data_IF_534498108490
#
_entry.id   IF_534498108490
#
_cell.length_a   1.000
_cell.length_b   1.000
_cell.length_c   1.000
_cell.angle_alpha   90.00
_cell.angle_beta   90.00
_cell.angle_gamma   90.00
#
_symmetry.space_group_name_H-M   'P 1'
#
loop_
_entity.id
_entity.type
_entity.pdbx_description
1 polymer ?
#
# COMPACT_ATOMS: atom_id res chain seq x y z
N UNK A 1 -17.77 -8.91 3.91
CA UNK A 1 -17.37 -8.91 3.15
C UNK A 1 -17.16 -10.08 1.95
N UNK A 2 -17.27 -9.58 0.38
CA UNK A 2 -17.21 -10.12 -0.59
C UNK A 2 -16.49 -10.29 -2.07
N UNK A 3 -15.44 -9.79 -1.63
CA UNK A 3 -14.18 -9.33 -2.73
C UNK A 3 -13.82 -10.51 -3.38
N UNK A 4 -13.69 -11.54 -3.21
CA UNK A 4 -12.94 -12.78 -3.81
C UNK A 4 -14.49 -13.22 -4.72
N UNK A 5 -15.77 -12.85 -4.30
CA UNK A 5 -17.06 -13.23 -4.80
C UNK A 5 -17.41 -12.14 -6.63
N UNK A 6 -16.80 -10.78 -5.91
CA UNK A 6 -17.38 -9.06 -6.47
C UNK A 6 -16.47 -9.64 -7.68
N UNK A 7 -14.71 -9.51 -7.25
CA UNK A 7 -13.61 -9.58 -8.52
C UNK A 7 -13.06 -10.59 -8.69
N UNK A 8 -13.99 -12.09 -8.30
CA UNK A 8 -14.25 -13.41 -9.41
C UNK A 8 -12.39 -13.86 -8.87
N UNK A 9 -11.90 -13.48 -7.93
CA UNK A 9 -10.23 -14.15 -7.39
C UNK A 9 -10.75 -15.53 -6.54
N UNK A 10 -10.30 -16.16 -7.13
CA UNK A 10 -9.87 -17.71 -6.73
C UNK A 10 -9.32 -17.89 -5.41
N UNK A 11 -9.79 -18.46 -4.66
CA UNK A 11 -9.28 -19.09 -3.12
C UNK A 11 -7.69 -19.60 -3.38
N UNK A 12 -7.61 -20.10 -4.32
CA UNK A 12 -6.12 -20.89 -4.30
C UNK A 12 -5.05 -20.08 -5.11
N UNK A 13 -5.83 -19.02 -5.88
CA UNK A 13 -4.88 -17.44 -6.23
C UNK A 13 -4.59 -17.06 -5.17
N UNK A 14 -5.82 -16.56 -4.49
CA UNK A 14 -5.22 -15.64 -3.36
C UNK A 14 -4.81 -15.94 -2.36
N UNK A 15 -4.27 -17.40 -1.89
CA UNK A 15 -3.57 -18.29 -0.92
C UNK A 15 -2.16 -18.05 -1.75
N UNK A 16 -1.96 -18.27 -2.80
CA UNK A 16 -0.77 -18.29 -3.48
C UNK A 16 -0.40 -17.09 -3.24
N UNK A 17 -0.55 -16.29 -3.97
CA UNK A 17 -0.22 -14.63 -3.73
C UNK A 17 0.00 -14.45 -2.34
N UNK A 18 -0.56 -14.86 -1.33
CA UNK A 18 -0.26 -14.46 0.36
C UNK A 18 1.23 -14.89 0.72
N UNK A 19 0.81 -16.18 0.37
CA UNK A 19 2.37 -17.22 0.52
C UNK A 19 3.31 -17.14 -0.28
N UNK A 20 3.43 -16.71 -1.61
CA UNK A 20 4.83 -16.08 -2.25
C UNK A 20 5.14 -15.01 -1.37
N UNK A 21 4.11 -13.69 -1.10
CA UNK A 21 4.60 -12.53 -0.62
C UNK A 21 4.97 -12.78 0.84
N UNK A 22 4.33 -13.70 1.62
CA UNK A 22 5.23 -14.05 3.23
C UNK A 22 6.43 -14.45 2.73
N UNK A 23 6.81 -15.41 1.65
CA UNK A 23 8.09 -16.21 1.80
C UNK A 23 9.37 -14.74 1.12
N UNK A 24 8.33 -13.51 0.25
CA UNK A 24 9.38 -12.73 -0.08
C UNK A 24 9.61 -11.38 1.29
N UNK A 25 9.42 -11.62 2.35
CA UNK A 25 9.60 -10.87 3.39
C UNK A 25 10.93 -11.99 4.13
N UNK A 26 11.74 -11.17 4.56
CA UNK A 26 13.24 -11.17 5.16
C UNK A 26 12.87 -11.73 6.91
N UNK A 27 13.03 -13.23 6.84
CA UNK A 27 12.31 -13.57 8.54
C UNK A 27 13.58 -13.34 9.76
N UNK A 28 14.86 -13.16 8.94
CA UNK A 28 15.76 -12.44 9.93
C UNK A 28 16.04 -11.40 10.60
N UNK A 29 14.77 -10.01 9.47
CA UNK A 29 14.55 -8.97 10.08
C UNK A 29 13.69 -8.67 11.19
N UNK A 30 14.38 -8.37 12.90
CA UNK A 30 13.69 -8.28 13.89
C UNK A 30 12.30 -7.95 13.94
N UNK A 31 12.32 -6.71 12.85
CA UNK A 31 10.99 -5.77 12.71
C UNK A 31 10.39 -6.28 11.20
N UNK A 32 10.76 -5.67 10.06
CA UNK A 32 10.29 -5.35 8.89
C UNK A 32 10.66 -7.02 8.17
N UNK A 33 9.41 -7.67 8.91
CA UNK A 33 9.28 -9.11 8.27
C UNK A 33 7.74 -9.48 8.54
N UNK A 34 7.10 -10.72 7.73
CA UNK A 34 5.99 -10.62 7.34
C UNK A 34 4.35 -10.65 8.37
N UNK A 35 5.06 -10.63 9.62
CA UNK A 35 4.36 -10.16 10.94
C UNK A 35 3.95 -8.71 11.16
N UNK A 36 4.88 -7.88 10.99
CA UNK A 36 4.74 -6.31 10.72
C UNK A 36 3.78 -6.24 9.43
N UNK A 37 4.38 -6.93 8.71
CA UNK A 37 2.70 -6.67 7.31
C UNK A 37 1.40 -6.84 7.78
N UNK A 38 1.51 -7.91 8.64
CA UNK A 38 0.06 -8.64 8.82
C UNK A 38 -0.31 -7.66 9.74
N UNK A 39 0.17 -7.04 11.20
CA UNK A 39 -0.57 -5.67 11.72
C UNK A 39 -0.59 -4.82 10.83
N UNK A 40 0.30 -4.67 9.97
CA UNK A 40 -0.27 -3.30 8.98
C UNK A 40 -1.41 -3.45 8.41
N UNK A 41 -1.40 -4.45 7.76
CA UNK A 41 -2.90 -5.58 6.76
C UNK A 41 -3.71 -4.80 7.92
N UNK A 42 -3.87 -5.23 9.33
CA UNK A 42 -4.73 -5.56 10.41
C UNK A 42 -5.52 -4.16 10.75
N UNK A 43 -4.32 -2.93 10.87
CA UNK A 43 -4.80 -1.78 10.68
C UNK A 43 -5.19 -0.77 9.62
N UNK A 44 -4.74 -1.16 8.44
CA UNK A 44 -5.57 -0.40 7.48
C UNK A 44 -6.83 -0.98 7.40
N UNK A 45 -7.18 -2.28 7.67
CA UNK A 45 -8.68 -3.00 7.41
C UNK A 45 -9.60 -2.37 8.67
N UNK A 46 -8.79 -2.24 9.07
CA UNK A 46 -9.76 -1.35 10.64
C UNK A 46 -9.73 -0.16 10.16
N UNK A 47 -9.31 0.72 9.31
CA UNK A 47 -9.25 2.13 9.32
C UNK A 47 -10.30 2.14 7.91
N UNK A 48 -10.02 1.51 7.07
CA UNK A 48 -11.13 1.70 5.54
C UNK A 48 -12.84 1.29 6.27
N UNK A 49 -12.84 0.13 7.18
CA UNK A 49 -14.37 -0.03 7.93
C UNK A 49 -14.23 0.68 8.49
N UNK A 50 -14.00 1.75 9.32
CA UNK A 50 -14.39 2.89 10.31
C UNK A 50 -15.36 3.41 9.89
N UNK A 51 -16.40 4.19 10.84
CA UNK A 51 -17.32 5.34 10.39
C UNK A 51 -16.85 6.38 9.96
N UNK A 52 -17.44 7.06 8.44
CA UNK A 52 -16.95 8.04 7.53
C UNK A 52 -16.21 7.39 6.42
N UNK A 53 -15.14 6.40 6.69
CA UNK A 53 -14.36 6.00 5.56
C UNK A 53 -14.88 5.26 4.78
N UNK A 54 -15.54 4.44 5.79
CA UNK A 54 -16.35 3.07 5.16
C UNK A 54 -17.32 3.58 3.92
N UNK A 55 -18.06 3.93 4.50
CA UNK A 55 -19.48 4.39 3.41
C UNK A 55 -18.75 5.55 2.15
N UNK A 56 -17.93 6.08 2.44
CA UNK A 56 -17.08 6.64 1.23
C UNK A 56 -15.97 6.49 0.11
N UNK A 57 -15.46 4.89 0.77
CA UNK A 57 -14.72 4.31 -0.85
C UNK A 57 -15.60 3.30 -0.97
N UNK A 58 -14.89 2.89 -2.42
CA UNK A 58 -15.38 1.74 -2.86
C UNK A 58 -14.61 0.71 -3.11
N UNK A 59 -15.52 -0.44 -3.14
CA UNK A 59 -14.85 -1.85 -2.81
C UNK A 59 -13.53 -1.90 -3.59
N UNK A 60 -13.21 -1.60 -4.82
CA UNK A 60 -11.96 -1.79 -5.35
C UNK A 60 -10.62 -0.72 -4.59
N UNK A 61 -10.88 0.46 -4.16
CA UNK A 61 -10.33 0.94 -3.15
C UNK A 61 -9.69 0.47 -2.25
N UNK A 62 -11.19 0.03 -1.08
CA UNK A 62 -10.72 -0.80 -0.27
C UNK A 62 -9.84 -2.11 -0.05
N UNK A 63 -10.26 -2.98 -1.39
CA UNK A 63 -9.46 -4.32 -1.58
C UNK A 63 -8.01 -3.96 -2.05
N UNK A 64 -7.69 -2.97 -2.66
CA UNK A 64 -6.43 -2.08 -3.04
C UNK A 64 -5.67 -1.47 -1.77
N UNK A 65 -5.96 -0.89 -0.82
CA UNK A 65 -5.58 -0.67 0.55
C UNK A 65 -5.15 -1.84 1.22
N UNK A 66 -5.43 -2.91 1.66
CA UNK A 66 -5.27 -4.55 1.79
C UNK A 66 -4.31 -4.93 0.50
N UNK A 67 -4.49 -4.93 0.05
CA UNK A 67 -2.77 -5.33 -1.17
C UNK A 67 -2.00 -4.46 -0.56
N UNK A 68 -1.96 -3.36 -0.64
CA UNK A 68 -1.26 -2.63 -0.76
C UNK A 68 -0.07 -2.32 0.42
N UNK A 69 -1.46 -2.98 1.90
CA UNK A 69 -0.65 -2.97 3.46
C UNK A 69 0.27 -4.49 3.43
N UNK A 70 -0.15 -5.41 2.68
CA UNK A 70 0.53 -6.50 2.63
C UNK A 70 2.19 -6.40 1.86
N UNK A 71 1.85 -5.56 0.63
CA UNK A 71 3.08 -5.47 0.07
C UNK A 71 4.21 -4.39 0.34
N UNK A 72 3.97 -3.40 1.05
CA UNK A 72 4.27 -2.36 1.64
C UNK A 72 6.05 -2.35 1.96
N UNK A 73 6.03 -3.58 2.37
CA UNK A 73 7.57 -3.55 3.06
C UNK A 73 8.16 -5.21 2.45
N UNK A 74 7.84 -5.32 1.45
CA UNK A 74 7.99 -6.75 1.25
C UNK A 74 9.97 -6.74 0.79
N UNK A 75 10.68 -7.35 0.57
CA UNK A 75 12.11 -7.49 0.54
C UNK A 75 12.93 -6.68 1.26
N UNK A 76 12.26 -6.06 2.26
CA UNK A 76 13.02 -5.38 3.09
C UNK A 76 13.81 -5.79 3.84
N UNK A 77 15.75 -4.44 3.42
CA UNK A 77 17.15 -5.39 3.93
C UNK A 77 17.37 -5.05 5.18
N UNK A 78 16.67 -4.73 6.38
CA UNK A 78 16.72 -4.27 7.69
C UNK A 78 17.52 -2.88 7.77
N UNK A 79 17.89 -2.52 6.68
CA UNK A 79 18.79 -0.93 6.60
C UNK A 79 17.45 -0.07 6.12
N UNK A 80 17.67 1.31 6.63
CA UNK A 80 17.19 2.72 5.76
C UNK A 80 17.90 3.39 4.69
N UNK A 81 16.77 4.06 4.46
CA UNK A 81 17.51 4.90 2.67
C UNK A 81 18.36 5.53 3.11
N UNK A 82 18.90 6.28 3.98
CA UNK A 82 20.20 7.13 4.39
C UNK A 82 21.59 6.18 4.27
N UNK A 83 21.43 4.60 4.49
CA UNK A 83 22.41 3.99 4.49
C UNK A 83 22.81 3.64 3.31
N UNK A 84 21.77 3.22 2.50
CA UNK A 84 21.44 2.03 0.96
C UNK A 84 21.94 3.70 0.24
N UNK A 85 22.09 4.56 0.17
CA UNK A 85 22.33 5.78 -0.70
C UNK A 85 23.78 5.95 -0.56
N UNK A 86 24.22 5.76 1.17
CA UNK A 86 25.78 5.81 0.84
C UNK A 86 26.84 4.91 1.00
N UNK A 87 25.86 3.54 0.43
CA UNK A 87 26.61 1.99 0.34
C UNK A 87 27.12 1.98 -0.87
N UNK A 88 26.95 2.05 -1.88
CA UNK A 88 26.93 1.94 -3.46
C UNK A 88 25.71 0.15 -3.15
N UNK A 89 24.68 0.67 -2.27
CA UNK A 89 23.93 -0.67 -2.48
C UNK A 89 22.90 -1.03 -3.78
N UNK A 90 22.99 -2.09 -4.09
CA UNK A 90 22.47 -2.33 -5.53
C UNK A 90 20.66 -2.29 -5.68
N UNK A 91 20.16 -2.02 -4.37
CA UNK A 91 18.87 -1.44 -4.53
C UNK A 91 18.88 0.04 -5.19
N UNK A 92 19.65 0.88 -4.12
CA UNK A 92 20.04 2.31 -4.81
C UNK A 92 20.30 2.56 -5.97
N UNK A 93 21.14 1.27 -6.88
CA UNK A 93 21.59 1.72 -7.97
C UNK A 93 20.73 1.62 -8.85
N UNK A 94 19.35 0.42 -8.34
CA UNK A 94 18.27 0.19 -9.39
C UNK A 94 17.12 1.54 -9.25
N UNK A 95 16.97 1.48 -8.29
CA UNK A 95 15.74 2.53 -7.90
C UNK A 95 15.94 4.53 -7.58
N UNK A 96 17.29 4.59 -7.27
CA UNK A 96 17.90 6.20 -7.33
C UNK A 96 17.30 6.23 -5.70
N UNK A 97 17.76 7.79 -5.51
CA UNK A 97 18.33 7.87 -3.89
C UNK A 97 16.88 8.44 -3.13
N UNK A 98 16.02 8.90 -4.27
CA UNK A 98 13.93 9.38 -3.20
C UNK A 98 13.54 8.07 -3.03
N UNK A 99 12.99 8.05 -2.18
CA UNK A 99 12.06 6.31 -1.62
C UNK A 99 12.83 5.26 -2.36
N UNK A 100 14.00 5.00 -1.76
CA UNK A 100 14.69 3.88 -2.70
C UNK A 100 13.79 2.46 -2.16
N UNK A 101 13.68 2.49 -0.71
CA UNK A 101 12.91 0.83 -0.27
C UNK A 101 11.45 0.82 -0.72
N UNK A 102 10.61 2.10 -0.64
CA UNK A 102 9.15 1.86 -1.22
C UNK A 102 9.04 1.62 -2.69
N UNK A 103 9.82 1.96 -3.60
CA UNK A 103 10.37 1.93 -4.87
C UNK A 103 10.47 0.25 -5.45
N UNK A 104 11.26 -0.21 -4.17
CA UNK A 104 12.01 -1.67 -4.18
C UNK A 104 10.74 -2.83 -3.96
N UNK A 105 10.09 -2.04 -2.80
CA UNK A 105 8.86 -3.31 -2.11
C UNK A 105 7.56 -3.15 -3.29
N UNK A 106 7.47 -1.45 -4.21
CA UNK A 106 6.50 -1.78 -4.82
C UNK A 106 6.66 -2.57 -6.53
N UNK A 107 8.38 -2.23 -6.58
CA UNK A 107 8.87 -3.27 -7.67
C UNK A 107 8.47 -4.96 -7.85
N UNK A 108 8.72 -5.24 -6.35
CA UNK A 108 8.74 -6.79 -5.60
C UNK A 108 6.91 -7.32 -5.64
N UNK A 109 6.38 -6.40 -5.04
CA UNK A 109 5.24 -6.55 -4.67
C UNK A 109 3.98 -6.46 -6.00
N UNK A 110 4.47 -5.62 -6.82
CA UNK A 110 3.52 -5.72 -8.13
C UNK A 110 3.97 -7.08 -9.05
N UNK A 111 5.45 -7.38 -8.92
CA UNK A 111 6.16 -8.94 -9.75
C UNK A 111 4.91 -10.01 -9.19
N UNK A 112 5.07 -9.91 -7.94
CA UNK A 112 4.30 -11.15 -7.26
C UNK A 112 2.86 -10.87 -7.82
N UNK A 113 2.29 -9.97 -7.45
CA UNK A 113 1.07 -9.80 -7.76
C UNK A 113 0.43 -10.04 -9.42
N UNK A 114 1.39 -9.97 -10.13
CA UNK A 114 1.15 -10.03 -11.86
C UNK A 114 1.58 -12.05 -12.24
N UNK A 115 2.74 -12.25 -11.30
CA UNK A 115 2.67 -13.55 -11.72
C UNK A 115 1.56 -14.74 -11.01
N UNK A 116 1.04 -14.21 -10.20
CA UNK A 116 0.35 -14.94 -9.47
C UNK A 116 -1.38 -14.35 -9.58
N UNK A 117 -1.47 -13.63 -10.95
CA UNK A 117 -2.32 -13.58 -11.82
C UNK A 117 -4.00 -12.84 -11.09
N UNK A 118 -3.82 -12.36 -9.88
CA UNK A 118 -4.35 -11.82 -8.72
C UNK A 118 -5.60 -11.25 -9.34
N UNK A 119 -5.45 -10.26 -10.18
CA UNK A 119 -6.10 -9.29 -10.73
C UNK A 119 -6.88 -9.29 -12.48
N UNK A 120 -6.25 -10.89 -12.86
CA UNK A 120 -6.65 -11.31 -14.15
C UNK A 120 -8.13 -11.42 -14.35
N UNK A 121 -8.92 -11.70 -13.38
CA UNK A 121 -10.64 -11.64 -13.71
C UNK A 121 -11.21 -10.02 -13.66
N UNK A 122 -10.26 -9.41 -13.04
CA UNK A 122 -11.48 -7.63 -12.95
C UNK A 122 -11.18 -7.32 -14.26
N UNK A 123 -12.10 -6.10 -14.60
CA UNK A 123 -11.93 -5.17 -15.78
C UNK A 123 -10.76 -4.33 -15.30
N UNK A 124 -10.29 -4.39 -16.81
CA UNK A 124 -9.46 -3.32 -16.80
C UNK A 124 -9.14 -1.99 -16.31
N UNK A 125 -10.09 -1.31 -15.98
CA UNK A 125 -10.59 -0.35 -15.58
C UNK A 125 -10.17 -0.48 -14.16
N UNK A 126 -10.76 -1.19 -13.44
CA UNK A 126 -10.21 -1.97 -12.16
C UNK A 126 -8.74 -2.37 -11.94
N UNK A 127 -8.95 -3.03 -12.99
CA UNK A 127 -6.97 -3.38 -12.80
C UNK A 127 -5.73 -2.49 -12.50
N UNK A 128 -6.36 -1.30 -13.94
CA UNK A 128 -5.45 -0.12 -13.82
C UNK A 128 -5.69 1.20 -12.49
N UNK A 129 -6.67 1.09 -12.34
CA UNK A 129 -7.22 1.31 -11.14
C UNK A 129 -6.16 0.79 -9.29
N UNK A 130 -6.17 -0.43 -9.31
CA UNK A 130 -5.26 -1.11 -8.62
C UNK A 130 -4.24 -0.92 -8.56
N UNK A 131 -3.31 -0.97 -9.38
CA UNK A 131 -2.30 -0.58 -10.35
C UNK A 131 -1.54 0.74 -9.66
N UNK A 132 -2.26 1.84 -10.01
CA UNK A 132 -1.84 3.06 -9.98
C UNK A 132 -2.10 3.36 -8.31
N UNK A 133 -3.42 2.71 -7.49
CA UNK A 133 -3.34 3.16 -5.90
C UNK A 133 -2.90 2.32 -5.59
N UNK A 134 -1.86 0.84 -5.84
CA UNK A 134 -0.95 0.10 -4.95
C UNK A 134 -0.25 1.17 -5.00
N UNK A 135 0.64 1.53 -6.40
CA UNK A 135 1.98 2.37 -6.83
C UNK A 135 1.90 3.60 -5.68
N UNK A 136 0.27 4.64 -5.27
CA UNK A 136 0.72 5.61 -4.87
C UNK A 136 0.73 5.30 -3.00
N UNK A 137 0.12 4.04 -2.83
CA UNK A 137 -0.05 3.85 -1.85
C UNK A 137 0.99 3.33 -0.52
N UNK A 138 1.68 2.60 -1.54
CA UNK A 138 3.26 1.87 -1.12
C UNK A 138 4.63 2.73 -1.10
N UNK A 139 4.21 3.92 -2.27
CA UNK A 139 5.22 5.12 -2.58
C UNK A 139 4.55 5.73 -0.77
N UNK A 140 3.72 6.21 -0.78
CA UNK A 140 3.51 7.13 0.32
C UNK A 140 3.84 6.90 1.58
N UNK A 141 4.44 5.31 2.25
CA UNK A 141 5.08 5.00 3.41
C UNK A 141 6.51 5.87 3.64
N UNK A 142 7.15 6.68 2.81
CA UNK A 142 8.16 7.23 2.71
C UNK A 142 7.93 7.90 3.63
N UNK A 143 8.65 7.45 5.64
CA UNK A 143 8.88 9.04 6.14
C UNK A 143 9.28 10.04 5.95
N UNK A 144 10.58 9.82 4.93
CA UNK A 144 10.99 11.57 4.30
C UNK A 144 9.79 12.60 4.12
N UNK A 145 8.43 11.73 3.56
CA UNK A 145 7.53 12.33 2.86
C UNK A 145 6.26 12.75 3.92
N UNK A 146 6.64 12.42 5.23
CA UNK A 146 5.25 12.15 5.96
C UNK A 146 4.66 13.74 6.32
N UNK A 147 5.63 14.80 6.29
CA UNK A 147 5.07 16.12 6.35
C UNK A 147 4.47 16.54 5.26
N UNK A 148 4.72 16.47 3.68
CA UNK A 148 3.84 16.36 2.43
C UNK A 148 2.34 16.04 2.70
N UNK A 149 2.41 14.57 3.03
CA UNK A 149 1.08 13.82 3.63
C UNK A 149 -0.11 14.57 4.43
N UNK A 150 0.50 14.75 5.35
CA UNK A 150 -0.06 15.41 6.46
C UNK A 150 -0.38 17.13 5.89
N UNK A 151 0.13 18.01 5.51
CA UNK A 151 -0.41 19.10 4.68
C UNK A 151 -1.26 18.68 4.31
N UNK A 152 -1.31 17.89 3.05
CA UNK A 152 -2.34 17.62 2.22
C UNK A 152 -3.33 17.10 2.81
N UNK A 153 -3.65 16.48 3.52
CA UNK A 153 -4.20 15.61 4.58
C UNK A 153 -5.02 16.93 5.47
N UNK A 154 -4.45 17.84 6.25
CA UNK A 154 -4.87 18.52 7.26
C UNK A 154 -5.46 19.82 5.79
N UNK A 155 -5.03 20.15 4.99
CA UNK A 155 -5.80 21.45 3.78
C UNK A 155 -6.91 20.85 3.29
N UNK A 156 -7.07 19.27 3.28
CA UNK A 156 -8.31 18.86 2.19
C UNK A 156 -9.59 18.80 2.97
N UNK A 157 -9.39 18.76 4.84
CA UNK A 157 -9.77 18.36 5.71
C UNK A 157 -10.39 20.09 6.63
N UNK A 158 -10.02 20.67 6.42
CA UNK A 158 -9.88 21.59 6.85
C UNK A 158 -10.31 22.97 5.92
N UNK A 159 -9.83 22.85 4.69
CA UNK A 159 -10.70 23.89 3.74
C UNK A 159 -12.59 23.38 3.35
N UNK A 160 -13.10 22.72 3.72
CA UNK A 160 -14.04 21.56 3.39
C UNK A 160 -13.36 21.60 2.20
N UNK A 161 -14.04 19.81 1.79
CA UNK A 161 -14.35 19.20 0.32
C UNK A 161 -15.62 19.33 -0.15
N UNK A 162 -15.91 19.83 -1.52
CA UNK A 162 -16.75 19.89 -2.74
C UNK A 162 -17.30 18.71 -2.89
N UNK A 163 -17.98 17.90 -1.98
CA UNK A 163 -18.64 16.49 -2.47
C UNK A 163 -19.03 16.61 -4.06
N UNK A 164 -19.38 17.67 -4.59
CA UNK A 164 -20.18 17.64 -5.87
C UNK A 164 -19.22 17.83 -7.08
N UNK A 165 -17.86 17.70 -6.56
CA UNK A 165 -16.46 18.07 -7.51
C UNK A 165 -15.78 16.02 -6.91
N UNK A 166 -15.83 15.77 -8.42
CA UNK A 166 -15.75 13.92 -8.20
C UNK A 166 -13.83 14.33 -8.22
N UNK A 167 -12.98 14.95 -8.31
CA UNK A 167 -11.64 15.05 -8.21
C UNK A 167 -11.36 15.74 -7.09
N UNK A 168 -11.88 16.77 -6.31
CA UNK A 168 -11.66 16.75 -4.85
C UNK A 168 -11.94 15.45 -4.56
N UNK A 169 -13.58 14.93 -4.25
CA UNK A 169 -13.72 13.99 -4.02
C UNK A 169 -12.66 12.59 -4.10
N UNK A 170 -12.35 12.68 -5.31
CA UNK A 170 -11.29 11.64 -4.80
C UNK A 170 -9.69 11.86 -4.62
N UNK A 171 -9.29 12.76 -4.38
CA UNK A 171 -7.92 13.27 -4.11
C UNK A 171 -8.72 12.77 -2.30
N UNK A 172 -9.61 13.55 -1.66
CA UNK A 172 -9.99 13.58 -0.19
C UNK A 172 -9.92 11.49 0.28
N UNK A 173 -10.39 10.73 -0.88
CA UNK A 173 -10.45 9.12 -0.47
C UNK A 173 -9.04 8.59 -0.52
N UNK A 174 -8.09 9.11 -1.52
CA UNK A 174 -6.75 8.53 -1.54
C UNK A 174 -5.68 9.05 -0.43
N UNK A 175 -5.82 10.61 0.25
CA UNK A 175 -5.56 11.04 1.19
C UNK A 175 -5.97 10.25 2.42
N UNK A 176 -7.00 10.32 2.44
CA UNK A 176 -7.46 9.25 3.69
C UNK A 176 -7.12 7.44 3.41
N UNK A 177 -6.91 7.27 2.81
CA UNK A 177 -5.90 5.54 2.61
C UNK A 177 -4.40 5.58 2.82
N UNK A 178 -4.22 7.41 2.05
CA UNK A 178 -2.41 7.28 2.38
C UNK A 178 -1.98 7.48 4.20
N UNK A 179 -3.07 8.11 4.69
CA UNK A 179 -3.17 8.36 5.70
C UNK A 179 -2.73 7.00 6.98
N UNK A 180 -4.03 6.74 6.07
CA UNK A 180 -4.31 4.92 6.84
C UNK A 180 -3.16 4.16 7.31
N UNK A 181 -3.01 4.07 5.48
CA UNK A 181 -0.95 2.84 5.13
C UNK A 181 -0.08 3.20 6.45
N UNK A 182 0.23 4.91 6.63
CA UNK A 182 1.17 5.55 7.28
C UNK A 182 0.86 5.33 8.81
N UNK A 183 -0.28 5.81 9.67
CA UNK A 183 -0.77 5.11 10.50
C UNK A 183 -0.34 3.51 10.83
N UNK A 184 -0.76 2.68 10.35
CA UNK A 184 -0.68 1.39 10.07
C UNK A 184 0.93 1.41 10.43
N UNK A 185 1.74 1.56 9.42
CA UNK A 185 3.48 1.57 9.37
C UNK A 185 4.05 1.47 10.52
N UNK A 186 3.67 2.88 11.35
CA UNK A 186 4.05 3.37 12.95
C UNK A 186 3.78 3.12 13.92
N UNK A 187 2.81 2.23 14.18
CA UNK A 187 2.06 2.08 15.48
C UNK A 187 3.49 1.38 16.23
N UNK A 188 3.88 0.92 16.24
CA UNK A 188 5.13 0.33 16.67
C UNK A 188 6.63 1.03 17.05
N UNK A 189 6.81 1.97 17.01
CA UNK A 189 7.63 2.80 17.26
C UNK A 189 7.18 3.42 18.73
#
# INVERSE_FOLDING_TARGET
MGWMAKFHIDVITLRTFLKVLAHGYRADNPFHNAVHAADVTQAVYYFINSPGLRDRLTDVEKFTAVIAAVIHDVDHPGLNNAFLEKSNDLINLIHGSSGTLERHHLTAGLDVLFRCDLLKQMTPEDREHVCSLVKELVLATDMARHGEFMEKFNGLHTNGVDWSNSGEFGAMRTSNLNISIKAGSIRNT
#
